data_IF_798717844389
#
_entry.id   IF_798717844389
#
_cell.length_a   1.000
_cell.length_b   1.000
_cell.length_c   1.000
_cell.angle_alpha   90.00
_cell.angle_beta   90.00
_cell.angle_gamma   90.00
#
_symmetry.space_group_name_H-M   'P 1'
#
loop_
_entity.id
_entity.type
_entity.pdbx_description
1 polymer ?
#
# COMPACT_ATOMS: atom_id res chain seq x y z
N UNK A 1 7.74 -7.73 -14.46
CA UNK A 1 6.98 -6.41 -15.17
C UNK A 1 7.71 -5.55 -14.80
N UNK A 2 8.34 -4.84 -15.83
CA UNK A 2 9.53 -3.70 -15.84
C UNK A 2 8.68 -2.39 -15.35
N UNK A 3 9.32 -1.67 -14.35
CA UNK A 3 8.97 -0.48 -13.25
C UNK A 3 8.75 0.48 -14.52
N UNK A 4 7.64 0.86 -15.51
CA UNK A 4 7.11 2.67 -15.75
C UNK A 4 7.35 3.51 -14.33
N UNK A 5 8.23 3.88 -14.70
CA UNK A 5 8.68 5.02 -13.71
C UNK A 5 7.29 5.80 -14.22
N UNK A 6 6.90 6.64 -13.45
CA UNK A 6 5.79 7.94 -14.16
C UNK A 6 6.34 9.48 -13.11
N UNK A 7 7.01 10.22 -13.63
CA UNK A 7 6.58 11.52 -12.78
C UNK A 7 5.12 12.05 -12.80
N UNK A 8 4.81 12.24 -11.41
CA UNK A 8 3.30 12.94 -11.27
C UNK A 8 3.99 14.29 -10.54
N UNK A 9 3.33 15.20 -10.45
CA UNK A 9 3.16 16.44 -9.79
C UNK A 9 2.27 16.18 -8.36
N UNK A 10 2.33 16.33 -7.39
CA UNK A 10 1.71 15.89 -6.46
C UNK A 10 2.13 17.28 -5.18
N UNK A 11 0.83 18.03 -4.07
CA UNK A 11 1.03 18.81 -3.39
C UNK A 11 1.90 18.54 -2.64
N UNK A 12 2.57 20.11 -2.00
CA UNK A 12 3.88 19.66 -0.58
C UNK A 12 3.98 18.43 0.25
N UNK A 13 2.55 18.71 0.76
CA UNK A 13 2.40 17.72 2.31
C UNK A 13 2.12 16.75 1.54
N UNK A 14 2.54 15.95 0.30
CA UNK A 14 2.55 14.66 -0.28
C UNK A 14 3.96 14.37 -0.78
N UNK A 15 4.93 15.49 -0.78
CA UNK A 15 6.21 15.25 -1.36
C UNK A 15 6.86 14.32 -0.17
N UNK A 16 7.44 14.35 0.92
CA UNK A 16 7.61 13.61 1.70
C UNK A 16 7.18 11.64 1.68
N UNK A 17 5.62 11.44 0.94
CA UNK A 17 5.11 10.48 1.63
C UNK A 17 5.79 9.28 0.53
N UNK A 18 5.86 8.24 0.60
CA UNK A 18 6.58 7.07 -0.19
C UNK A 18 4.90 6.54 -1.19
N UNK A 19 4.37 7.64 -2.06
CA UNK A 19 3.35 7.13 -2.95
C UNK A 19 4.17 5.68 -3.82
N UNK A 20 5.50 5.91 -3.98
CA UNK A 20 5.38 4.11 -4.67
C UNK A 20 5.52 3.41 -3.60
N UNK A 21 5.79 2.84 -2.83
CA UNK A 21 6.07 2.14 -1.45
C UNK A 21 4.06 1.83 -1.54
N UNK A 22 3.00 3.31 -1.34
CA UNK A 22 1.88 3.15 -1.09
C UNK A 22 1.12 2.06 -2.08
N UNK A 23 1.28 2.93 -3.77
CA UNK A 23 0.69 2.16 -4.98
C UNK A 23 1.12 0.70 -5.05
N UNK A 24 2.34 0.11 -4.53
CA UNK A 24 2.77 -0.65 -4.27
C UNK A 24 2.10 -2.02 -3.81
N UNK A 25 1.83 -1.50 -2.26
CA UNK A 25 1.02 -2.07 -1.56
C UNK A 25 -0.63 -2.37 -2.18
N UNK A 26 -1.12 -1.16 -2.49
CA UNK A 26 -2.37 -1.25 -3.18
C UNK A 26 -2.40 -2.01 -4.31
N UNK A 27 -1.58 -2.42 -5.41
CA UNK A 27 -1.45 -3.31 -6.72
C UNK A 27 -1.04 -4.52 -5.88
N UNK A 28 -0.36 -4.98 -5.12
CA UNK A 28 -0.29 -6.29 -3.96
C UNK A 28 -1.84 -6.93 -3.93
N UNK A 29 -2.50 -5.64 -3.03
CA UNK A 29 -3.99 -6.20 -2.48
C UNK A 29 -4.69 -6.54 -3.69
N UNK A 30 -4.64 -5.80 -4.95
CA UNK A 30 -5.69 -6.27 -6.18
C UNK A 30 -5.42 -7.48 -6.50
N UNK A 31 -3.87 -7.94 -6.82
CA UNK A 31 -3.32 -9.18 -7.11
C UNK A 31 -3.83 -10.67 -6.01
N UNK A 32 -4.22 -10.30 -4.90
CA UNK A 32 -4.67 -11.08 -4.12
C UNK A 32 -5.38 -11.80 -4.13
N UNK A 33 -6.83 -10.07 -4.27
CA UNK A 33 -8.01 -10.50 -4.27
C UNK A 33 -8.15 -11.05 -5.72
N UNK A 34 -7.40 -10.84 -6.69
CA UNK A 34 -7.97 -11.59 -7.78
C UNK A 34 -7.47 -13.34 -7.92
N UNK A 35 -6.21 -13.49 -6.70
CA UNK A 35 -6.48 -14.92 -6.37
C UNK A 35 -6.64 -15.25 -5.69
N UNK A 36 -7.51 -14.94 -4.52
CA UNK A 36 -8.64 -15.64 -3.71
C UNK A 36 -9.93 -15.87 -4.66
N UNK A 37 -10.11 -14.72 -5.55
CA UNK A 37 -11.08 -15.14 -6.52
C UNK A 37 -10.70 -16.35 -7.34
N UNK A 38 -9.73 -16.78 -7.78
CA UNK A 38 -8.99 -18.26 -8.57
C UNK A 38 -9.27 -19.09 -7.67
N UNK A 39 -8.65 -18.95 -6.39
CA UNK A 39 -8.87 -20.39 -5.33
C UNK A 39 -10.60 -20.62 -4.86
N UNK A 40 -11.59 -19.40 -4.68
CA UNK A 40 -13.08 -19.80 -5.18
C UNK A 40 -13.21 -20.54 -5.99
N UNK A 41 -12.67 -20.16 -7.13
CA UNK A 41 -13.50 -20.80 -8.64
C UNK A 41 -13.13 -21.97 -9.00
N UNK A 42 -11.59 -22.80 -8.04
CA UNK A 42 -11.26 -23.97 -8.10
C UNK A 42 -11.58 -24.76 -6.61
N UNK A 43 -12.56 -24.27 -6.00
CA UNK A 43 -13.47 -24.70 -5.24
C UNK A 43 -12.94 -25.00 -3.96
N UNK A 44 -11.48 -24.03 -3.91
CA UNK A 44 -10.74 -24.18 -2.57
C UNK A 44 -11.27 -22.89 -1.86
N UNK A 45 -12.21 -23.02 -1.22
CA UNK A 45 -13.12 -21.76 -0.10
C UNK A 45 -12.00 -21.59 1.16
N UNK A 46 -11.79 -22.13 1.87
CA UNK A 46 -10.90 -21.88 2.92
C UNK A 46 -9.56 -21.72 2.79
N UNK A 47 -8.90 -22.04 1.51
CA UNK A 47 -7.81 -21.37 1.14
C UNK A 47 -8.13 -19.59 0.46
N UNK A 48 -8.71 -19.57 0.04
CA UNK A 48 -9.59 -17.99 -0.38
C UNK A 48 -9.57 -17.47 0.63
N UNK A 49 -10.57 -17.90 1.96
CA UNK A 49 -10.36 -17.36 3.17
C UNK A 49 -9.78 -16.69 3.86
N UNK A 50 -8.67 -17.31 4.17
CA UNK A 50 -6.90 -17.57 4.80
C UNK A 50 -6.63 -16.39 3.97
N UNK A 51 -6.34 -16.51 2.76
CA UNK A 51 -5.17 -15.60 1.81
C UNK A 51 -6.15 -14.07 2.09
N UNK A 52 -7.69 -13.98 2.60
CA UNK A 52 -8.03 -12.80 2.32
C UNK A 52 -7.86 -12.20 3.78
N UNK A 53 -8.19 -13.24 5.00
CA UNK A 53 -8.00 -12.56 6.17
C UNK A 53 -6.51 -12.04 6.34
N UNK A 54 -5.94 -13.01 5.81
CA UNK A 54 -3.98 -12.52 6.35
C UNK A 54 -3.74 -11.06 5.75
N UNK A 55 -4.52 -10.91 4.34
CA UNK A 55 -4.21 -9.80 3.84
C UNK A 55 -4.69 -8.63 4.22
N UNK A 56 -6.11 -8.14 4.69
CA UNK A 56 -6.59 -7.24 5.09
C UNK A 56 -6.03 -6.64 6.39
N UNK A 57 -5.54 -7.34 6.93
CA UNK A 57 -5.14 -7.10 8.58
C UNK A 57 -3.42 -6.09 7.76
N UNK A 58 -2.60 -7.33 7.10
CA UNK A 58 -1.48 -6.23 6.39
C UNK A 58 -1.75 -5.11 5.43
N UNK A 59 -2.16 -4.81 4.70
CA UNK A 59 -2.77 -3.83 3.75
C UNK A 59 -2.48 -2.37 5.08
N UNK A 60 -3.96 -2.56 6.08
CA UNK A 60 -4.07 -1.31 7.24
C UNK A 60 -2.96 -1.06 7.63
N UNK A 61 -2.11 -1.98 8.16
CA UNK A 61 -1.31 -1.84 8.93
C UNK A 61 0.13 -0.91 7.84
N UNK A 62 0.33 -1.60 7.00
CA UNK A 62 2.05 -1.29 5.99
C UNK A 62 1.14 0.22 5.65
N UNK A 63 -0.25 0.77 5.19
CA UNK A 63 -0.46 2.31 4.60
C UNK A 63 -0.54 2.95 5.76
N UNK A 64 -0.86 2.54 7.02
CA UNK A 64 -0.43 3.41 7.97
C UNK A 64 0.77 3.86 8.54
N UNK A 65 1.50 2.71 8.37
CA UNK A 65 3.00 2.72 8.49
C UNK A 65 3.48 3.87 7.66
N UNK A 66 3.47 3.81 6.30
CA UNK A 66 4.13 4.96 5.16
C UNK A 66 3.02 5.95 5.80
N UNK A 67 1.82 6.03 6.03
CA UNK A 67 1.39 7.66 6.37
C UNK A 67 1.99 8.49 7.50
N UNK A 68 1.91 7.55 8.81
CA UNK A 68 3.08 7.79 10.22
C UNK A 68 4.04 8.18 9.75
N UNK A 69 4.94 7.61 8.85
CA UNK A 69 6.27 7.83 8.48
C UNK A 69 6.32 9.38 7.69
N UNK A 70 5.49 9.55 6.74
CA UNK A 70 5.29 10.76 5.86
C UNK A 70 5.16 12.48 6.91
N UNK A 71 3.95 11.47 7.90
CA UNK A 71 3.58 12.69 8.87
C UNK A 71 4.86 13.13 9.60
N UNK A 72 5.86 11.96 10.36
CA UNK A 72 6.68 12.34 10.85
C UNK A 72 8.23 13.16 10.34
N UNK A 73 8.00 12.98 9.03
CA UNK A 73 9.24 13.32 8.16
C UNK A 73 8.42 14.75 8.07
N UNK A 74 7.40 15.01 7.39
CA UNK A 74 7.27 16.53 7.29
C UNK A 74 7.03 17.14 8.58
N UNK A 75 6.58 16.86 9.80
CA UNK A 75 7.06 17.58 11.17
C UNK A 75 8.36 17.78 11.49
N UNK A 76 9.58 17.14 10.79
CA UNK A 76 10.87 17.91 11.11
C UNK A 76 11.38 18.92 10.28
N UNK A 77 11.20 18.63 8.61
CA UNK A 77 10.63 19.92 7.47
C UNK A 77 10.10 21.11 8.38
N UNK A 78 9.15 20.97 8.94
CA UNK A 78 8.37 21.84 9.35
C UNK A 78 9.40 22.60 10.27
N UNK A 79 10.07 21.86 11.55
CA UNK A 79 10.52 22.15 12.79
C UNK A 79 11.82 23.41 12.18
N UNK A 80 12.73 22.71 10.78
CA UNK A 80 13.97 23.57 10.35
C UNK A 80 13.08 24.67 10.09
N UNK A 81 11.97 24.80 9.51
CA UNK A 81 11.49 26.86 9.01
C UNK A 81 11.40 27.68 10.33
N UNK A 82 12.37 27.29 11.60
CA UNK A 82 12.55 28.40 12.77
C UNK A 82 13.79 28.80 12.85
#
# INVERSE_FOLDING_TARGET
>A
MSRKVRSVRVPKELETMDLSGLMRECEKHLRDLESATLLKQQGNQDAAEALMRARQADLGKKVGKLVWEARVEFGKHKGERI
#
